data_IF_103239412405
#
_entry.id   IF_103239412405
#
_cell.length_a   1.000
_cell.length_b   1.000
_cell.length_c   1.000
_cell.angle_alpha   90.00
_cell.angle_beta   90.00
_cell.angle_gamma   90.00
#
_symmetry.space_group_name_H-M   'P 1'
#
loop_
_entity.id
_entity.type
_entity.pdbx_description
1 polymer ?
#
# COMPACT_ATOMS: atom_id res chain seq x y z
N UNK A 1 -12.67 -33.44 17.20
CA UNK A 1 -11.84 -33.71 15.86
C UNK A 1 -10.71 -33.16 16.58
N UNK A 2 -9.91 -34.19 15.57
CA UNK A 2 -8.30 -34.04 15.75
C UNK A 2 -8.02 -32.65 15.61
N UNK A 3 -6.73 -31.90 16.62
CA UNK A 3 -6.50 -30.69 15.75
C UNK A 3 -5.29 -30.83 15.05
N UNK A 4 -5.99 -29.60 13.68
CA UNK A 4 -4.64 -29.77 12.56
C UNK A 4 -3.62 -29.14 13.43
N UNK A 5 -2.59 -30.04 12.71
CA UNK A 5 -1.18 -29.65 12.78
C UNK A 5 -0.88 -29.14 11.26
N UNK A 6 0.07 -28.17 10.55
CA UNK A 6 0.82 -28.28 9.27
C UNK A 6 2.40 -28.01 9.88
N UNK A 7 2.92 -27.71 9.72
CA UNK A 7 4.70 -27.84 9.74
C UNK A 7 5.58 -28.13 8.26
N UNK A 8 5.86 -26.29 8.04
CA UNK A 8 5.67 -25.60 6.95
C UNK A 8 7.80 -25.59 7.07
N UNK A 9 8.15 -26.23 5.60
CA UNK A 9 9.34 -25.82 5.38
C UNK A 9 9.52 -25.02 4.56
N UNK A 10 10.22 -24.38 4.14
CA UNK A 10 10.41 -23.73 2.55
C UNK A 10 12.03 -23.03 2.62
N UNK A 11 12.06 -22.59 0.63
CA UNK A 11 13.29 -22.31 1.12
C UNK A 11 13.85 -20.98 1.50
N UNK A 12 13.32 -20.10 2.35
CA UNK A 12 13.41 -19.75 3.58
C UNK A 12 11.65 -19.05 4.10
N UNK A 13 11.95 -18.37 5.31
CA UNK A 13 11.51 -17.99 6.22
C UNK A 13 11.55 -16.63 6.47
N UNK A 14 11.05 -15.43 6.05
CA UNK A 14 10.90 -14.10 6.48
C UNK A 14 10.02 -13.57 7.63
N UNK A 15 10.92 -13.65 8.97
CA UNK A 15 9.77 -13.53 9.72
C UNK A 15 9.25 -11.95 10.44
N UNK A 16 9.10 -11.05 9.53
CA UNK A 16 9.04 -9.47 9.08
C UNK A 16 10.19 -8.68 9.87
N UNK A 17 11.58 -9.31 10.04
CA UNK A 17 12.58 -8.68 9.99
C UNK A 17 13.61 -8.89 9.40
N UNK A 18 13.92 -10.54 9.50
CA UNK A 18 15.07 -11.61 9.18
C UNK A 18 14.83 -12.51 8.32
N UNK A 19 15.69 -12.78 6.96
CA UNK A 19 15.00 -14.12 6.38
C UNK A 19 15.82 -14.86 6.83
N UNK A 20 15.21 -16.18 7.01
CA UNK A 20 15.74 -17.23 8.03
C UNK A 20 15.80 -18.64 7.09
N UNK A 21 16.47 -19.34 6.98
CA UNK A 21 17.29 -20.76 6.30
C UNK A 21 17.23 -21.75 7.23
N UNK A 22 16.99 -22.99 7.04
CA UNK A 22 16.68 -24.04 7.61
C UNK A 22 15.79 -23.81 8.88
N UNK A 23 14.49 -23.23 8.99
CA UNK A 23 13.42 -23.15 10.05
C UNK A 23 12.52 -23.76 9.17
N UNK A 24 11.20 -24.00 10.25
CA UNK A 24 9.61 -24.40 10.04
C UNK A 24 9.17 -23.71 10.69
N UNK A 25 7.88 -23.32 10.06
CA UNK A 25 6.60 -22.64 10.96
C UNK A 25 5.92 -23.78 11.12
N UNK A 26 5.38 -23.24 12.14
CA UNK A 26 4.39 -24.50 12.70
C UNK A 26 3.13 -23.93 12.87
N UNK A 27 1.47 -24.55 12.08
CA UNK A 27 0.48 -24.00 12.44
C UNK A 27 -0.44 -24.73 12.83
N UNK A 28 -0.89 -24.43 14.14
CA UNK A 28 -1.83 -25.69 14.94
C UNK A 28 -3.34 -24.70 14.81
N UNK A 29 -4.38 -25.52 14.73
CA UNK A 29 -5.65 -24.99 14.80
C UNK A 29 -5.87 -23.77 14.00
N UNK A 30 -5.27 -23.24 13.07
CA UNK A 30 -5.64 -22.08 11.92
C UNK A 30 -4.62 -20.94 12.71
N UNK A 31 -4.02 -21.01 13.60
CA UNK A 31 -3.01 -20.03 14.28
C UNK A 31 -1.06 -20.55 14.22
N UNK A 32 -0.44 -19.32 13.86
CA UNK A 32 0.85 -19.90 14.26
C UNK A 32 1.60 -20.20 15.46
N UNK A 33 1.86 -21.79 15.50
CA UNK A 33 2.47 -22.51 16.76
C UNK A 33 3.70 -21.68 17.15
N UNK A 34 4.14 -22.33 16.14
CA UNK A 34 5.95 -21.67 16.61
C UNK A 34 6.93 -21.20 15.24
N UNK A 35 7.69 -20.86 15.40
CA UNK A 35 8.76 -20.65 14.03
C UNK A 35 9.92 -21.32 15.02
N UNK A 36 10.49 -22.89 14.52
CA UNK A 36 11.60 -23.59 14.91
C UNK A 36 12.95 -23.67 14.36
N UNK A 37 13.64 -24.29 14.21
CA UNK A 37 14.62 -24.85 13.63
C UNK A 37 14.12 -26.22 12.81
N UNK A 38 14.13 -26.85 11.95
CA UNK A 38 13.37 -27.72 10.58
C UNK A 38 13.47 -28.72 11.54
N UNK A 39 14.91 -29.16 12.10
CA UNK A 39 15.40 -30.26 12.74
C UNK A 39 14.60 -30.93 13.83
N UNK A 40 13.99 -29.79 14.61
CA UNK A 40 13.58 -29.42 16.33
C UNK A 40 12.02 -29.96 15.95
N UNK A 41 11.28 -29.16 14.52
CA UNK A 41 10.14 -29.50 14.56
C UNK A 41 9.16 -31.19 14.13
N UNK A 42 10.09 -31.68 13.85
CA UNK A 42 9.66 -33.39 13.20
C UNK A 42 9.48 -33.09 11.64
N UNK A 43 8.76 -33.91 11.33
CA UNK A 43 8.61 -34.40 9.58
C UNK A 43 7.66 -33.15 9.19
N UNK A 44 8.49 -32.93 8.04
CA UNK A 44 7.05 -31.53 7.49
C UNK A 44 5.57 -31.79 6.88
N UNK A 45 5.00 -31.47 6.93
CA UNK A 45 3.53 -31.69 6.61
C UNK A 45 3.84 -31.19 4.73
N UNK A 46 4.57 -30.34 4.63
CA UNK A 46 5.00 -29.45 3.25
C UNK A 46 6.58 -29.05 3.51
N UNK A 47 6.81 -29.11 1.30
CA UNK A 47 8.49 -28.20 1.44
C UNK A 47 8.06 -27.82 0.43
N UNK A 48 7.85 -26.24 0.67
CA UNK A 48 7.78 -25.24 -0.23
C UNK A 48 8.87 -24.25 -0.94
N UNK A 49 8.92 -24.58 -2.44
CA UNK A 49 9.99 -24.19 -2.71
C UNK A 49 9.97 -22.39 -3.40
N UNK A 50 9.36 -21.69 -2.51
CA UNK A 50 8.98 -20.00 -2.49
C UNK A 50 9.48 -19.76 -0.33
N UNK A 51 9.59 -18.61 -0.67
CA UNK A 51 9.20 -17.98 1.00
C UNK A 51 8.06 -17.46 1.54
N UNK A 52 8.18 -18.13 2.85
CA UNK A 52 7.39 -17.84 3.88
C UNK A 52 7.40 -15.99 4.53
N UNK A 53 6.29 -15.22 4.03
CA UNK A 53 6.59 -14.19 4.51
C UNK A 53 5.12 -13.88 5.14
N UNK A 54 5.25 -12.51 6.35
CA UNK A 54 4.14 -12.13 6.58
C UNK A 54 2.93 -11.75 5.85
N UNK A 55 2.02 -11.80 5.47
CA UNK A 55 0.80 -11.08 4.68
C UNK A 55 1.23 -9.47 4.16
N UNK A 56 1.22 -9.82 3.00
CA UNK A 56 1.61 -8.69 2.00
C UNK A 56 0.67 -7.66 2.62
N UNK A 57 0.94 -6.44 2.39
CA UNK A 57 0.10 -5.22 3.34
C UNK A 57 0.32 -4.22 1.63
N UNK A 58 -0.65 -3.56 1.23
CA UNK A 58 -1.04 -2.58 0.15
C UNK A 58 -1.52 -1.55 0.53
N UNK A 59 -1.09 -0.60 0.40
CA UNK A 59 -1.47 1.01 1.46
C UNK A 59 -2.08 1.96 0.14
N UNK A 60 -2.17 1.58 -0.85
CA UNK A 60 -2.77 2.38 -2.10
C UNK A 60 -3.34 1.71 -3.62
N UNK A 61 -4.64 1.29 -3.42
CA UNK A 61 -5.33 0.39 -4.22
C UNK A 61 -6.55 1.30 -4.86
N UNK A 62 -6.66 1.91 -5.83
CA UNK A 62 -7.86 2.09 -6.23
C UNK A 62 -8.64 1.42 -6.88
N UNK A 63 -8.33 -0.14 -7.17
CA UNK A 63 -9.77 -0.84 -7.55
C UNK A 63 -9.29 -2.36 -7.67
N UNK A 64 -9.86 -3.33 -8.10
CA UNK A 64 -9.52 -4.76 -8.44
C UNK A 64 -10.87 -5.19 -8.88
N UNK A 65 -10.75 -6.72 -9.62
CA UNK A 65 -11.82 -7.09 -10.32
C UNK A 65 -13.02 -6.39 -10.90
N UNK A 66 -12.05 -5.46 -11.60
CA UNK A 66 -13.24 -5.17 -12.75
C UNK A 66 -13.55 -3.31 -12.18
N UNK A 67 -13.53 -3.45 -10.72
CA UNK A 67 -14.55 -3.06 -9.85
C UNK A 67 -13.63 -1.08 -9.68
N UNK A 68 -13.85 -0.07 -9.46
CA UNK A 68 -12.98 0.94 -9.06
C UNK A 68 -13.78 1.32 -7.53
N UNK A 69 -12.54 2.00 -6.68
CA UNK A 69 -13.13 2.64 -5.35
C UNK A 69 -13.84 4.03 -6.04
N UNK A 70 -14.87 4.35 -6.08
CA UNK A 70 -15.65 5.36 -6.07
C UNK A 70 -17.43 5.49 -5.98
N UNK A 71 -17.60 6.11 -6.60
CA UNK A 71 -19.38 6.80 -6.04
C UNK A 71 -20.11 5.14 -7.16
N UNK A 72 -19.58 4.04 -7.55
CA UNK A 72 -20.62 3.17 -8.01
C UNK A 72 -20.46 2.40 -7.10
N UNK A 73 -19.25 1.68 -6.37
CA UNK A 73 -18.61 1.01 -5.65
C UNK A 73 -20.07 0.67 -4.09
N UNK A 74 -20.28 -0.86 -4.27
CA UNK A 74 -21.33 -0.79 -2.92
C UNK A 74 -20.36 -1.84 -2.31
N UNK A 75 -20.95 -2.69 -1.30
CA UNK A 75 -20.17 -3.78 -0.36
C UNK A 75 -19.83 -4.80 -1.06
N UNK A 76 -20.95 -4.96 -2.14
CA UNK A 76 -20.33 -6.53 -3.18
C UNK A 76 -18.79 -6.01 -3.89
N UNK A 77 -19.27 -4.52 -4.48
CA UNK A 77 -17.93 -4.01 -5.25
C UNK A 77 -16.41 -4.63 -4.28
N UNK A 78 -16.62 -3.58 -2.87
CA UNK A 78 -15.66 -3.57 -1.93
C UNK A 78 -14.95 -5.05 -1.95
N UNK A 79 -16.22 -6.02 -1.36
CA UNK A 79 -15.58 -7.48 -1.22
C UNK A 79 -14.44 -7.76 -2.29
N UNK A 80 -14.91 -7.48 -3.39
CA UNK A 80 -15.25 -8.07 -4.95
C UNK A 80 -12.94 -7.76 -4.78
N UNK A 81 -12.92 -6.30 -4.80
CA UNK A 81 -11.65 -5.29 -4.46
C UNK A 81 -10.46 -6.24 -3.66
N UNK A 82 -11.29 -6.47 -1.91
CA UNK A 82 -10.45 -7.56 -1.08
C UNK A 82 -10.17 -8.67 -1.74
N UNK A 83 -11.10 -9.60 -2.12
CA UNK A 83 -10.76 -10.67 -2.41
C UNK A 83 -9.72 -10.66 -3.66
N UNK A 84 -10.01 -10.19 -4.61
CA UNK A 84 -8.59 -9.85 -5.85
C UNK A 84 -7.20 -9.96 -5.48
N UNK A 85 -7.12 -9.40 -4.36
CA UNK A 85 -5.78 -8.76 -3.66
C UNK A 85 -5.34 -9.66 -3.08
N UNK A 86 -6.17 -10.16 -1.97
CA UNK A 86 -5.85 -11.32 -1.17
C UNK A 86 -5.59 -12.64 -2.29
N UNK A 87 -6.28 -12.85 -3.24
CA UNK A 87 -5.72 -13.84 -4.38
C UNK A 87 -4.42 -13.98 -4.85
N UNK A 88 -3.62 -12.87 -4.79
CA UNK A 88 -2.17 -11.98 -5.29
C UNK A 88 -1.00 -12.28 -4.05
N UNK A 89 -1.63 -12.67 -2.78
CA UNK A 89 -0.51 -12.64 -1.64
C UNK A 89 -0.55 -11.78 -0.94
N UNK A 90 -1.91 -10.52 -0.92
CA UNK A 90 -2.15 -9.27 0.25
C UNK A 90 -2.97 -9.97 0.83
N UNK A 91 -2.39 -9.63 2.45
CA UNK A 91 -3.34 -9.61 3.18
C UNK A 91 -4.22 -8.89 3.45
N UNK A 92 -3.99 -7.17 3.21
CA UNK A 92 -4.56 -6.66 3.72
C UNK A 92 -4.13 -4.94 2.71
N UNK A 93 -5.14 -4.01 2.54
CA UNK A 93 -5.29 -3.25 1.83
C UNK A 93 -5.73 -1.87 2.29
N UNK A 94 -5.30 -0.38 2.01
CA UNK A 94 -6.24 0.24 1.96
C UNK A 94 -7.15 1.04 0.55
N UNK A 95 -8.25 0.55 0.30
CA UNK A 95 -9.13 1.12 -0.75
C UNK A 95 -8.51 2.60 -1.04
N UNK A 96 -8.33 3.20 -2.20
CA UNK A 96 -8.10 4.67 -2.56
C UNK A 96 -8.91 4.90 -3.21
N UNK A 97 -9.92 6.22 -2.24
CA UNK A 97 -10.51 7.27 -2.96
C UNK A 97 -9.32 8.08 -3.15
N UNK A 98 -9.99 8.52 -5.10
CA UNK A 98 -8.99 9.19 -5.50
C UNK A 98 -9.79 10.93 -5.38
N UNK A 99 -9.23 11.93 -5.85
CA UNK A 99 -10.04 13.49 -5.95
C UNK A 99 -11.45 13.12 -6.60
N UNK A 100 -12.78 12.80 -6.02
CA UNK A 100 -13.84 12.94 -6.03
C UNK A 100 -14.74 14.22 -5.39
N UNK A 101 -16.28 14.52 -5.81
CA UNK A 101 -16.50 15.27 -4.82
C UNK A 101 -17.01 14.90 -3.21
N UNK A 102 -17.51 16.03 -2.67
CA UNK A 102 -17.74 15.11 -1.08
C UNK A 102 -18.69 14.25 -0.89
N UNK A 103 -19.65 14.45 -1.40
CA UNK A 103 -20.61 13.44 -1.45
C UNK A 103 -20.33 11.99 -1.61
N UNK A 104 -19.89 11.70 -2.92
CA UNK A 104 -18.61 10.32 -3.42
C UNK A 104 -17.47 10.04 -1.95
N UNK A 105 -17.00 11.13 -1.38
CA UNK A 105 -16.68 11.13 -0.16
C UNK A 105 -17.60 10.06 0.81
N UNK A 106 -18.58 10.43 1.42
CA UNK A 106 -19.25 10.14 2.16
C UNK A 106 -19.64 8.86 1.93
N UNK A 107 -20.27 8.67 0.81
CA UNK A 107 -20.39 7.58 0.30
C UNK A 107 -19.45 5.91 0.73
N UNK A 108 -18.35 6.49 0.07
CA UNK A 108 -17.46 5.37 0.33
C UNK A 108 -16.62 5.63 1.76
N UNK A 109 -16.83 6.05 2.67
CA UNK A 109 -16.51 6.23 3.88
C UNK A 109 -17.44 5.39 4.75
N UNK A 110 -18.79 5.47 4.72
CA UNK A 110 -19.95 4.81 5.49
C UNK A 110 -19.89 3.65 4.57
N UNK A 111 -19.61 3.47 3.58
CA UNK A 111 -19.33 1.65 2.73
C UNK A 111 -18.03 1.26 2.94
N UNK A 112 -16.99 1.58 3.31
CA UNK A 112 -15.53 1.66 3.97
C UNK A 112 -16.09 1.04 5.49
N UNK A 113 -16.89 1.76 6.73
CA UNK A 113 -17.47 1.86 8.14
C UNK A 113 -18.08 0.49 8.25
N UNK A 114 -19.27 0.05 7.38
CA UNK A 114 -20.10 -1.08 7.40
C UNK A 114 -19.59 -2.60 6.90
N UNK A 115 -18.12 -2.40 6.15
CA UNK A 115 -17.67 -3.60 5.96
C UNK A 115 -16.73 -3.62 6.49
N UNK A 116 -16.02 -2.83 7.47
CA UNK A 116 -15.11 -3.08 8.62
C UNK A 116 -16.23 -3.50 10.01
N UNK A 117 -17.22 -2.84 10.05
CA UNK A 117 -18.37 -3.59 11.31
C UNK A 117 -18.49 -4.96 10.85
N UNK A 118 -18.32 -5.33 9.50
CA UNK A 118 -18.88 -6.58 9.45
C UNK A 118 -17.85 -7.68 8.98
N UNK A 119 -16.67 -7.09 9.51
CA UNK A 119 -15.26 -8.14 9.29
C UNK A 119 -14.89 -8.63 8.35
N UNK A 120 -15.12 -7.46 7.16
CA UNK A 120 -14.53 -7.84 5.32
C UNK A 120 -12.91 -7.92 5.93
N UNK A 121 -12.93 -9.56 5.24
CA UNK A 121 -11.42 -10.05 5.34
C UNK A 121 -10.18 -8.97 4.40
N UNK A 122 -9.13 -8.64 4.77
CA UNK A 122 -8.01 -7.78 3.97
C UNK A 122 -8.79 -6.58 4.09
N UNK A 123 -9.31 -5.98 4.19
CA UNK A 123 -10.10 -4.55 4.85
C UNK A 123 -9.11 -3.93 6.00
N UNK A 124 -8.19 -3.06 5.84
CA UNK A 124 -7.15 -2.32 6.96
C UNK A 124 -7.73 -0.89 6.96
N UNK A 125 -8.51 -0.04 6.57
CA UNK A 125 -9.00 1.41 6.28
C UNK A 125 -9.18 1.49 5.39
N UNK A 126 -9.12 2.80 5.18
CA UNK A 126 -9.44 3.78 3.86
C UNK A 126 -7.80 4.41 3.66
N UNK A 127 -7.95 4.80 2.22
CA UNK A 127 -7.02 5.69 1.97
C UNK A 127 -8.13 6.84 0.52
N UNK A 128 -7.63 8.43 1.65
CA UNK A 128 -8.65 9.04 0.99
C UNK A 128 -6.91 10.21 0.14
N UNK A 129 -7.11 10.19 -1.05
CA UNK A 129 -6.03 10.62 -2.21
C UNK A 129 -6.75 11.70 -2.60
N UNK A 130 -6.50 12.72 -2.24
CA UNK A 130 -7.32 14.57 -2.43
C UNK A 130 -8.54 14.43 -1.55
N UNK A 131 -9.73 15.40 -2.07
CA UNK A 131 -9.06 16.56 -3.21
C UNK A 131 -8.32 17.56 -3.21
N UNK A 132 -7.71 17.52 -1.80
CA UNK A 132 -6.97 18.60 -1.29
C UNK A 132 -5.53 18.52 -1.62
N UNK A 133 -5.32 18.99 -3.19
CA UNK A 133 -4.17 18.94 -3.95
C UNK A 133 -3.48 19.83 -4.95
N UNK A 134 -2.53 20.30 -5.00
CA UNK A 134 -1.82 20.64 -6.47
C UNK A 134 -2.35 20.64 -7.34
N UNK A 135 -3.42 21.49 -8.36
CA UNK A 135 -4.20 21.58 -9.59
C UNK A 135 -2.76 21.44 -10.45
N UNK A 136 -1.53 21.45 -10.20
CA UNK A 136 -0.40 21.82 -11.38
C UNK A 136 -0.12 20.47 -11.54
N UNK A 137 -0.34 19.59 -10.11
CA UNK A 137 0.40 17.97 -9.87
C UNK A 137 -0.93 17.33 -10.08
N UNK A 138 -1.96 17.33 -10.74
CA UNK A 138 -3.00 16.30 -11.09
C UNK A 138 -3.05 15.67 -11.27
N UNK A 139 -1.80 14.78 -12.18
CA UNK A 139 -1.61 13.55 -12.83
C UNK A 139 -3.22 13.16 -13.21
N UNK A 140 -3.47 11.83 -12.91
CA UNK A 140 -4.69 11.09 -13.07
C UNK A 140 -6.11 11.41 -12.32
N UNK A 141 -5.87 12.30 -11.35
CA UNK A 141 -7.40 13.21 -10.80
C UNK A 141 -7.60 14.28 -11.70
N UNK A 142 -9.43 14.64 -11.73
CA UNK A 142 -9.97 15.49 -12.23
C UNK A 142 -9.53 16.90 -11.76
N UNK A 143 -8.83 17.34 -12.86
CA UNK A 143 -8.44 18.92 -12.25
C UNK A 143 -9.53 19.63 -11.54
N UNK A 144 -10.86 19.63 -12.28
CA UNK A 144 -11.78 20.37 -12.10
C UNK A 144 -12.98 20.37 -10.13
N UNK A 145 -12.12 19.44 -9.75
CA UNK A 145 -12.56 18.79 -8.15
C UNK A 145 -11.40 18.99 -7.25
N UNK A 146 -10.10 19.27 -7.91
CA UNK A 146 -8.99 19.76 -6.61
C UNK A 146 -9.71 21.09 -6.37
N UNK A 147 -9.60 20.89 -4.91
CA UNK A 147 -9.37 22.76 -4.21
C UNK A 147 -9.21 22.38 -2.55
N UNK A 148 -8.70 23.63 -2.48
CA UNK A 148 -8.15 23.46 -0.51
C UNK A 148 -9.24 22.93 0.26
N UNK A 149 -8.76 22.13 1.57
CA UNK A 149 -9.61 22.11 2.09
C UNK A 149 -10.26 22.77 2.83
N UNK A 150 -11.55 22.83 3.11
CA UNK A 150 -12.34 23.41 3.54
C UNK A 150 -12.91 23.37 5.22
N UNK A 151 -13.28 23.69 5.62
CA UNK A 151 -13.69 23.64 7.33
C UNK A 151 -15.12 22.19 7.58
N UNK A 152 -15.81 21.91 6.37
CA UNK A 152 -16.61 20.67 6.24
C UNK A 152 -15.32 19.51 6.09
N UNK A 153 -15.16 19.97 5.23
CA UNK A 153 -14.17 18.69 4.75
C UNK A 153 -12.96 18.57 5.91
N UNK A 154 -12.83 18.91 6.63
CA UNK A 154 -11.69 18.90 7.94
C UNK A 154 -12.67 17.85 9.28
N UNK A 155 -13.84 18.29 9.34
CA UNK A 155 -14.93 18.17 10.51
C UNK A 155 -15.60 16.50 10.02
N UNK A 156 -15.20 16.42 8.92
CA UNK A 156 -15.27 14.49 8.35
C UNK A 156 -14.33 14.21 7.95
N UNK A 157 -13.57 14.33 7.63
CA UNK A 157 -11.85 13.49 7.42
C UNK A 157 -11.26 13.22 9.22
N UNK A 158 -11.65 14.27 10.06
CA UNK A 158 -11.43 14.17 11.07
C UNK A 158 -12.52 12.58 12.15
N UNK A 159 -13.66 13.01 11.70
CA UNK A 159 -14.64 12.24 12.37
C UNK A 159 -14.48 10.48 11.93
N UNK A 160 -14.19 10.48 10.38
CA UNK A 160 -13.81 9.12 9.13
C UNK A 160 -12.39 8.59 10.29
N UNK A 161 -11.60 9.59 10.78
CA UNK A 161 -10.40 9.06 11.62
C UNK A 161 -10.38 8.09 12.78
N UNK A 162 -11.05 9.23 13.28
CA UNK A 162 -11.59 8.59 14.55
C UNK A 162 -12.77 7.09 14.73
N UNK A 163 -13.28 6.93 13.53
CA UNK A 163 -14.19 5.89 13.49
C UNK A 163 -13.44 4.62 12.73
N UNK A 164 -12.46 5.17 11.82
CA UNK A 164 -11.95 3.73 11.03
C UNK A 164 -10.79 3.49 11.65
N UNK A 165 -10.43 2.28 11.40
CA UNK A 165 -9.33 1.40 12.24
C UNK A 165 -7.98 1.88 11.50
N UNK A 166 -8.16 2.82 10.85
CA UNK A 166 -6.38 3.62 9.79
C UNK A 166 -7.38 4.39 8.78
N UNK A 167 -6.87 5.64 8.51
CA UNK A 167 -7.17 6.45 7.70
C UNK A 167 -5.95 6.96 7.18
N UNK A 168 -5.48 6.75 6.18
CA UNK A 168 -4.45 7.50 4.99
C UNK A 168 -5.47 8.56 4.19
N UNK A 169 -4.73 9.83 4.79
CA UNK A 169 -4.98 11.30 3.74
C UNK A 169 -4.05 11.64 3.23
N UNK A 170 -4.02 11.86 1.59
CA UNK A 170 -3.05 12.69 0.99
C UNK A 170 -3.07 13.90 0.77
N UNK A 171 -2.60 15.02 1.18
CA UNK A 171 -2.88 16.40 0.73
C UNK A 171 -1.58 16.72 0.16
N UNK A 172 -2.24 18.00 -0.32
CA UNK A 172 -0.49 19.14 -1.29
C UNK A 172 -0.70 19.94 0.45
N UNK A 173 0.71 20.35 0.68
CA UNK A 173 0.46 21.26 2.07
C UNK A 173 0.12 22.51 1.20
N UNK A 174 0.20 23.35 -0.02
CA UNK A 174 -0.54 24.17 -0.29
C UNK A 174 -2.19 23.95 -0.66
N UNK A 175 -2.51 23.26 -0.58
CA UNK A 175 -4.10 22.54 -0.04
C UNK A 175 -4.83 22.72 1.36
N UNK A 176 -3.60 22.30 2.13
CA UNK A 176 -4.07 21.92 3.61
C UNK A 176 -3.20 22.66 4.20
N UNK A 177 -3.68 23.75 4.96
CA UNK A 177 -2.38 24.40 6.12
C UNK A 177 -1.86 23.25 7.20
N UNK A 178 -0.57 23.72 7.81
CA UNK A 178 0.27 23.14 8.49
C UNK A 178 -0.92 22.83 9.89
N UNK A 179 -2.03 23.77 10.44
CA UNK A 179 -3.11 23.52 11.40
C UNK A 179 -3.87 22.50 11.39
N UNK A 180 -4.17 22.26 9.85
CA UNK A 180 -5.19 21.61 8.98
C UNK A 180 -4.99 20.22 9.07
N UNK A 181 -3.47 19.58 8.85
CA UNK A 181 -2.66 18.12 9.04
C UNK A 181 -2.21 18.32 10.65
N UNK A 182 -1.86 19.18 11.44
CA UNK A 182 -2.21 18.94 12.88
C UNK A 182 -3.48 18.04 13.55
N UNK A 183 -4.44 18.77 12.93
CA UNK A 183 -5.71 18.29 13.13
C UNK A 183 -6.25 17.16 13.01
N UNK A 184 -5.59 16.45 11.33
CA UNK A 184 -5.77 15.22 10.84
C UNK A 184 -4.96 14.14 11.66
N UNK A 185 -3.80 14.39 12.13
CA UNK A 185 -2.79 13.19 12.36
C UNK A 185 -3.30 13.62 14.41
N UNK A 186 -3.87 14.37 14.96
CA UNK A 186 -4.56 14.20 15.92
C UNK A 186 -5.83 13.57 16.12
N UNK A 187 -6.62 13.62 15.50
CA UNK A 187 -7.82 13.04 15.16
C UNK A 187 -7.42 11.11 14.90
N UNK A 188 -6.36 10.88 14.91
CA UNK A 188 -5.31 9.49 14.36
C UNK A 188 -5.29 9.43 12.94
N UNK A 189 -5.67 10.11 11.60
CA UNK A 189 -5.17 9.76 10.64
C UNK A 189 -3.72 9.54 10.26
N UNK A 190 -2.94 8.62 9.66
CA UNK A 190 -2.43 8.69 8.92
C UNK A 190 -1.74 9.81 7.61
N UNK A 191 -1.10 11.65 8.07
CA UNK A 191 -1.42 12.09 6.64
C UNK A 191 -0.43 12.05 6.07
N UNK A 192 -0.19 12.04 4.98
CA UNK A 192 0.51 11.95 3.94
C UNK A 192 0.72 13.09 3.25
N UNK A 193 1.79 13.09 2.40
CA UNK A 193 1.91 14.55 1.44
C UNK A 193 1.96 13.70 -0.19
N UNK A 194 1.33 14.22 -0.93
CA UNK A 194 1.55 13.64 -2.51
C UNK A 194 0.93 15.24 -3.24
N UNK A 195 1.07 14.48 -4.30
CA UNK A 195 0.52 15.46 -5.86
C UNK A 195 0.57 16.76 -5.39
N UNK A 196 1.92 17.68 -5.30
CA UNK A 196 2.17 18.77 -4.37
C UNK A 196 3.41 19.45 -5.54
N UNK A 197 3.34 20.55 -5.39
CA UNK A 197 4.77 21.52 -6.21
C UNK A 197 5.32 21.89 -4.86
N UNK A 198 5.10 21.64 -3.96
CA UNK A 198 6.17 22.09 -2.81
C UNK A 198 7.54 22.61 -2.86
N UNK A 199 7.62 23.64 -2.48
CA UNK A 199 9.10 23.66 -1.71
C UNK A 199 9.31 22.94 -0.77
N UNK A 200 10.82 22.88 -0.59
CA UNK A 200 11.43 22.24 0.48
C UNK A 200 10.79 22.54 1.83
N UNK A 201 10.59 24.41 2.05
CA UNK A 201 10.10 24.63 3.23
C UNK A 201 8.62 24.25 3.51
N UNK A 202 7.97 24.44 2.36
CA UNK A 202 6.27 24.09 2.85
C UNK A 202 6.18 22.55 3.01
N UNK A 203 7.08 21.49 2.34
CA UNK A 203 7.27 20.55 2.61
C UNK A 203 7.74 20.08 4.19
N UNK A 204 8.59 21.00 4.97
CA UNK A 204 9.45 20.74 5.95
C UNK A 204 8.17 21.11 6.97
N UNK A 205 7.15 22.24 6.62
CA UNK A 205 6.11 22.52 7.75
C UNK A 205 4.71 21.38 7.36
N UNK A 206 4.65 21.02 6.66
CA UNK A 206 4.15 19.27 6.72
C UNK A 206 4.11 18.71 7.49
N UNK A 207 5.84 17.96 7.14
CA UNK A 207 6.12 17.03 7.99
C UNK A 207 6.22 17.72 9.57
N UNK A 208 6.73 19.04 9.90
CA UNK A 208 6.69 19.62 11.08
C UNK A 208 5.18 19.52 12.00
N UNK A 209 4.19 19.93 10.66
CA UNK A 209 2.66 19.64 11.40
C UNK A 209 2.35 18.02 11.36
N UNK A 210 2.89 17.53 11.83
CA UNK A 210 2.69 15.83 11.62
C UNK A 210 2.52 14.62 10.71
N UNK A 211 2.49 15.62 8.73
CA UNK A 211 2.61 14.61 7.75
C UNK A 211 3.92 13.66 7.98
N UNK A 212 3.50 12.16 8.22
CA UNK A 212 4.37 11.15 8.77
C UNK A 212 4.86 10.37 7.45
N UNK A 213 3.82 10.48 6.30
CA UNK A 213 3.93 9.62 4.92
C UNK A 213 4.18 10.81 3.84
N UNK A 214 4.75 9.97 2.85
CA UNK A 214 4.41 10.45 1.60
C UNK A 214 4.02 9.87 0.34
N UNK A 215 3.18 9.76 -0.31
CA UNK A 215 2.07 9.28 -1.66
C UNK A 215 3.59 9.28 -2.51
N UNK A 216 3.44 7.43 -3.13
CA UNK A 216 4.38 7.25 -4.53
C UNK A 216 5.14 8.34 -4.68
N UNK A 217 6.44 8.13 -4.02
CA UNK A 217 7.68 8.79 -4.14
C UNK A 217 8.14 9.48 -5.51
N UNK A 218 8.49 9.82 -5.91
CA UNK A 218 8.56 10.93 -7.13
C UNK A 218 7.65 11.18 -8.44
N UNK A 219 6.40 10.58 -8.18
CA UNK A 219 4.86 10.99 -8.77
C UNK A 219 4.31 11.89 -8.18
N UNK A 220 4.16 12.85 -9.58
CA UNK A 220 2.79 14.15 -9.47
C UNK A 220 3.68 14.72 -8.18
N UNK A 221 4.83 15.02 -8.00
CA UNK A 221 5.47 16.49 -6.78
C UNK A 221 6.41 16.59 -7.21
N UNK A 222 7.06 17.73 -6.87
CA UNK A 222 7.95 18.79 -6.73
C UNK A 222 9.66 17.82 -6.79
N UNK A 223 10.37 17.80 -7.98
CA UNK A 223 11.46 17.26 -8.51
C UNK A 223 12.56 17.56 -7.31
N UNK A 224 13.85 16.97 -6.95
CA UNK A 224 14.72 17.05 -6.29
C UNK A 224 15.81 18.13 -6.96
N UNK A 225 15.52 19.47 -7.04
CA UNK A 225 16.67 20.28 -7.30
C UNK A 225 17.85 20.60 -6.42
N UNK A 226 19.48 21.09 -6.58
CA UNK A 226 19.96 20.94 -6.05
C UNK A 226 20.05 22.44 -4.52
N UNK A 227 19.66 23.34 -5.40
CA UNK A 227 18.82 24.62 -4.84
C UNK A 227 17.34 24.91 -4.11
N UNK A 228 16.39 24.01 -4.87
CA UNK A 228 15.39 23.90 -4.50
C UNK A 228 14.91 22.11 -4.54
N UNK A 229 15.24 21.29 -2.99
CA UNK A 229 14.77 19.72 -3.26
C UNK A 229 13.56 19.25 -3.38
N UNK A 230 12.36 20.31 -3.60
CA UNK A 230 10.93 20.09 -3.33
C UNK A 230 10.97 18.94 -2.40
N UNK A 231 9.39 18.20 -2.51
CA UNK A 231 9.19 17.13 -2.09
C UNK A 231 9.80 16.07 -2.03
N UNK A 232 10.51 15.43 -3.09
CA UNK A 232 11.16 14.63 -3.08
C UNK A 232 12.64 14.63 -2.36
N UNK A 233 13.50 15.69 -2.38
CA UNK A 233 14.47 15.84 -1.54
C UNK A 233 14.19 16.08 -0.10
N UNK A 234 13.04 16.34 0.11
CA UNK A 234 12.45 16.83 1.65
C UNK A 234 12.14 15.21 2.05
N UNK A 235 12.01 14.32 1.18
CA UNK A 235 11.69 13.38 2.06
C UNK A 235 12.76 12.16 1.79
N UNK A 236 13.83 12.07 0.83
CA UNK A 236 14.99 11.60 0.45
C UNK A 236 16.19 11.50 1.96
N UNK A 237 15.99 12.87 1.81
CA UNK A 237 16.81 13.82 3.12
C UNK A 237 15.91 13.49 4.73
N UNK A 238 14.74 13.30 4.67
CA UNK A 238 14.11 13.14 6.13
C UNK A 238 13.61 11.88 6.50
N UNK A 239 12.42 11.48 7.12
CA UNK A 239 12.87 10.54 8.30
C UNK A 239 11.08 10.14 7.53
N UNK A 240 10.24 10.73 7.47
CA UNK A 240 8.38 10.38 6.87
C UNK A 240 8.83 9.44 5.88
N UNK A 241 7.73 8.37 6.15
CA UNK A 241 7.41 6.74 5.61
C UNK A 241 6.90 7.31 3.60
N UNK A 242 7.49 6.70 2.96
CA UNK A 242 7.25 6.64 1.61
C UNK A 242 7.07 5.52 1.05
N UNK A 243 5.69 6.03 0.68
CA UNK A 243 5.20 4.91 -0.63
C UNK A 243 5.98 4.72 -2.06
N UNK A 244 6.18 3.58 -2.62
CA UNK A 244 7.11 3.06 -3.80
C UNK A 244 6.21 2.61 -4.74
N UNK A 245 5.96 2.81 -6.02
CA UNK A 245 5.47 2.08 -7.72
C UNK A 245 6.63 1.65 -7.80
N UNK A 246 7.04 0.38 -7.40
CA UNK A 246 7.88 -0.28 -7.99
C UNK A 246 7.75 -1.31 -9.31
N UNK A 247 7.80 -0.79 -10.35
CA UNK A 247 7.35 -1.40 -11.39
C UNK A 247 8.60 -1.03 -12.50
N UNK A 248 8.86 -0.13 -12.57
CA UNK A 248 10.19 0.48 -13.95
C UNK A 248 10.05 1.00 -14.65
N UNK A 249 8.19 1.50 -14.43
CA UNK A 249 8.02 2.52 -15.37
C UNK A 249 7.64 3.68 -14.85
N UNK A 250 6.85 3.85 -13.71
CA UNK A 250 6.76 4.87 -13.08
C UNK A 250 8.06 5.58 -12.05
N UNK A 251 8.50 4.93 -11.41
CA UNK A 251 10.08 5.07 -11.63
C UNK A 251 10.91 4.24 -11.70
N UNK A 252 12.45 4.99 -12.84
CA UNK A 252 13.04 4.04 -13.16
C UNK A 252 14.21 3.76 -12.26
N UNK A 253 14.51 2.10 -12.69
CA UNK A 253 15.35 1.58 -11.41
C UNK A 253 16.43 2.53 -10.64
N UNK A 254 17.05 2.96 -11.65
CA UNK A 254 18.19 4.16 -10.93
C UNK A 254 17.67 4.94 -9.67
N UNK A 255 16.62 5.74 -10.28
CA UNK A 255 15.90 6.38 -9.20
C UNK A 255 15.30 5.68 -7.68
N UNK A 256 14.64 4.36 -8.08
CA UNK A 256 14.16 3.83 -7.09
C UNK A 256 15.78 3.03 -5.95
N UNK A 257 16.97 2.61 -7.00
CA UNK A 257 18.61 2.62 -6.21
C UNK A 257 18.82 3.69 -5.37
N UNK A 258 18.57 4.81 -6.38
CA UNK A 258 18.78 6.18 -5.06
C UNK A 258 18.03 6.33 -3.81
N UNK A 259 16.56 6.42 -4.03
CA UNK A 259 16.00 6.16 -2.53
C UNK A 259 16.14 4.97 -1.86
N UNK A 260 16.54 3.62 -2.32
CA UNK A 260 16.85 3.03 -1.71
C UNK A 260 17.97 3.19 -0.45
N UNK A 261 19.27 3.54 -1.69
CA UNK A 261 20.35 4.07 -0.69
C UNK A 261 20.38 5.07 0.50
N UNK A 262 19.41 6.45 -0.02
CA UNK A 262 18.98 7.80 0.91
C UNK A 262 18.75 7.04 2.07
N UNK A 263 17.64 5.86 1.63
CA UNK A 263 16.43 6.00 2.68
C UNK A 263 16.84 4.38 3.24
N UNK A 264 17.59 3.73 4.53
CA UNK A 264 17.52 2.49 4.94
C UNK A 264 16.68 2.13 5.41
N UNK A 265 15.45 2.74 6.04
CA UNK A 265 14.22 2.33 6.25
C UNK A 265 12.91 3.57 6.14
N UNK A 266 11.65 2.91 6.08
CA UNK A 266 10.62 3.71 5.62
C UNK A 266 10.37 3.98 4.67
N UNK A 267 11.07 3.01 3.37
CA UNK A 267 10.87 3.00 1.97
C UNK A 267 9.19 1.74 2.33
N UNK A 268 8.11 2.14 1.92
CA UNK A 268 6.95 0.90 1.52
C UNK A 268 6.65 0.49 0.12
N UNK A 269 6.08 -0.57 -0.36
CA UNK A 269 5.50 -0.69 -1.57
C UNK A 269 4.27 -0.56 -1.80
N UNK A 270 4.05 0.23 -2.69
CA UNK A 270 2.27 0.06 -3.05
C UNK A 270 2.27 -0.43 -4.41
N UNK A 271 0.67 -0.86 -4.91
CA UNK A 271 0.75 -1.12 -6.03
C UNK A 271 0.12 -0.19 -6.79
N UNK A 272 -0.32 0.86 -6.35
CA UNK A 272 -1.61 2.07 -7.14
C UNK A 272 -2.15 1.43 -8.17
N UNK A 273 -2.51 0.22 -8.15
CA UNK A 273 -3.64 -0.44 -9.02
C UNK A 273 -5.20 -0.20 -8.90
N UNK A 274 -5.55 -0.27 -10.29
CA UNK A 274 -6.89 0.16 -10.06
C UNK A 274 -7.69 -1.01 -10.50
N UNK A 275 -9.14 -0.94 -11.11
CA UNK A 275 -9.79 -2.61 -11.53
C UNK A 275 -9.21 -3.14 -12.54
N UNK A 276 -8.43 -3.35 -13.30
CA UNK A 276 -7.42 -4.16 -13.87
C UNK A 276 -6.49 -5.20 -12.87
N UNK A 277 -6.53 -5.37 -11.15
CA UNK A 277 -5.86 -6.07 -10.48
C UNK A 277 -7.04 -7.23 -10.32
N UNK A 278 -6.40 -8.71 -10.66
CA UNK A 278 -7.04 -9.44 -10.64
C UNK A 278 -7.97 -10.00 -12.13
N UNK A 279 -8.02 -8.72 -12.79
CA UNK A 279 -8.94 -9.01 -13.95
C UNK A 279 -8.05 -9.68 -15.75
N UNK A 280 -8.95 -9.50 -16.64
CA UNK A 280 -8.61 -9.66 -17.89
C UNK A 280 -8.90 -8.88 -18.79
N UNK A 281 -9.40 -7.81 -18.02
CA UNK A 281 -9.54 -6.23 -18.89
C UNK A 281 -8.32 -5.49 -19.29
N UNK A 282 -8.62 -5.58 -20.36
CA UNK A 282 -7.75 -4.99 -21.79
C UNK A 282 -7.73 -3.06 -21.81
N UNK A 283 -8.66 -2.79 -21.11
CA UNK A 283 -9.41 -1.07 -21.36
C UNK A 283 -10.82 -0.50 -20.05
N UNK A 284 -10.50 0.64 -19.33
CA UNK A 284 -11.73 0.41 -18.87
C UNK A 284 -11.74 2.39 -19.02
N UNK A 285 -12.75 2.88 -18.36
CA UNK A 285 -13.58 4.44 -18.35
C UNK A 285 -13.16 4.56 -17.17
N UNK A 286 -12.30 6.21 -16.79
CA UNK A 286 -12.39 6.51 -15.11
C UNK A 286 -12.75 8.19 -15.47
N UNK A 287 -13.77 8.80 -14.95
CA UNK A 287 -13.86 9.99 -15.25
C UNK A 287 -13.89 10.38 -17.01
N UNK A 288 -14.43 9.57 -17.48
CA UNK A 288 -14.80 9.95 -18.98
C UNK A 288 -13.42 10.12 -20.08
N UNK A 289 -12.35 9.78 -19.07
CA UNK A 289 -11.54 8.93 -20.33
C UNK A 289 -11.08 7.30 -20.28
N UNK A 290 -10.59 7.18 -21.46
CA UNK A 290 -10.28 5.82 -21.56
C UNK A 290 -8.66 5.46 -21.32
N UNK A 291 -8.69 4.03 -20.23
CA UNK A 291 -7.39 3.98 -19.90
C UNK A 291 -7.23 2.46 -20.73
N UNK A 292 -5.72 2.01 -21.23
CA UNK A 292 -5.49 1.15 -21.50
C UNK A 292 -4.09 0.30 -21.08
N UNK A 293 -5.04 -0.73 -20.72
CA UNK A 293 -3.72 -2.12 -20.38
C UNK A 293 -2.98 -2.67 -21.40
N UNK A 294 -1.71 -1.80 -21.65
CA UNK A 294 -0.92 -2.95 -22.72
C UNK A 294 0.80 -2.96 -22.42
N UNK A 295 1.19 -3.88 -22.33
CA UNK A 295 3.12 -4.06 -22.49
C UNK A 295 3.13 -4.06 -20.77
N UNK A 296 2.14 -4.17 -19.71
CA UNK A 296 2.34 -4.04 -18.31
C UNK A 296 2.37 -2.70 -17.93
N UNK A 297 1.47 -1.73 -18.72
CA UNK A 297 1.49 -0.31 -18.51
C UNK A 297 -0.06 -0.41 -18.41
N UNK A 298 -0.38 1.18 -17.80
CA UNK A 298 -1.89 1.54 -17.62
C UNK A 298 -1.73 3.35 -18.63
N UNK A 299 -2.19 3.42 -19.54
CA UNK A 299 -1.96 4.62 -19.93
C UNK A 299 -3.20 5.21 -20.31
N UNK A 300 -3.62 6.29 -20.22
CA UNK A 300 -4.40 7.62 -21.19
C UNK A 300 -4.60 6.99 -22.78
N UNK A 301 -5.27 7.78 -23.38
CA UNK A 301 -5.29 7.74 -24.92
C UNK A 301 -4.07 8.65 -25.39
N UNK A 302 -3.69 9.67 -24.84
CA UNK A 302 -2.50 10.34 -24.85
C UNK A 302 -0.76 9.81 -24.39
N UNK A 303 -1.21 8.72 -23.53
CA UNK A 303 0.06 8.35 -23.48
C UNK A 303 0.21 8.58 -21.65
N UNK A 304 -0.54 9.15 -21.51
CA UNK A 304 0.12 9.56 -19.65
C UNK A 304 -0.55 8.37 -18.78
N UNK A 305 0.48 8.24 -17.85
CA UNK A 305 0.32 6.96 -16.71
C UNK A 305 -0.88 7.58 -16.12
N UNK A 306 -1.42 6.18 -15.90
CA UNK A 306 -2.78 6.42 -15.13
C UNK A 306 -2.98 5.14 -14.46
N UNK A 307 -2.27 5.15 -13.03
CA UNK A 307 -2.52 3.85 -12.11
C UNK A 307 -1.03 2.76 -12.66
N UNK A 308 -0.85 1.76 -11.72
CA UNK A 308 -0.10 0.58 -12.26
C UNK A 308 -1.00 -0.72 -12.61
N UNK A 309 -0.15 -1.17 -13.48
CA UNK A 309 -0.39 -2.69 -13.70
C UNK A 309 0.68 -3.69 -12.94
N UNK A 310 0.34 -3.94 -11.43
CA UNK A 310 1.64 -4.15 -10.54
C UNK A 310 1.01 -4.68 -9.44
N UNK A 311 1.61 -6.13 -9.21
CA UNK A 311 1.48 -6.97 -7.79
C UNK A 311 2.71 -6.78 -7.51
N UNK A 312 2.33 -6.57 -5.67
CA UNK A 312 3.53 -6.49 -4.63
C UNK A 312 4.15 -7.39 -5.09
N UNK A 313 4.20 -8.42 -5.22
CA UNK A 313 4.88 -9.79 -5.75
C UNK A 313 5.81 -9.09 -6.97
N UNK A 314 5.55 -8.93 -7.54
CA UNK A 314 6.59 -8.24 -8.75
C UNK A 314 7.45 -7.40 -8.65
N UNK A 315 6.39 -6.15 -7.45
CA UNK A 315 7.35 -5.06 -7.08
C UNK A 315 8.45 -5.50 -5.79
N UNK A 316 8.31 -6.72 -5.14
CA UNK A 316 9.29 -7.48 -4.03
C UNK A 316 10.44 -7.53 -4.67
N UNK A 317 9.89 -8.69 -5.89
CA UNK A 317 10.68 -8.93 -6.96
C UNK A 317 11.69 -7.83 -7.48
N UNK A 318 11.35 -6.94 -8.08
CA UNK A 318 11.97 -5.41 -8.63
C UNK A 318 13.20 -5.00 -7.89
N UNK A 319 12.50 -4.56 -6.35
CA UNK A 319 13.56 -3.80 -5.32
C UNK A 319 14.39 -5.33 -4.68
N UNK A 320 14.03 -6.43 -4.81
CA UNK A 320 15.22 -7.48 -4.55
C UNK A 320 16.21 -7.12 -5.51
N UNK A 321 16.11 -7.29 -6.44
CA UNK A 321 17.40 -7.27 -7.48
C UNK A 321 17.86 -5.74 -7.55
N UNK A 322 17.31 -4.34 -7.42
CA UNK A 322 17.77 -4.01 -7.08
C UNK A 322 19.39 -3.64 -6.12
N UNK A 323 20.35 -2.79 -6.15
CA UNK A 323 21.49 -2.61 -5.35
C UNK A 323 20.77 -1.49 -4.20
N UNK A 324 21.13 -2.22 -3.33
CA UNK A 324 20.86 -1.97 -1.85
C UNK A 324 19.38 -2.67 -1.39
N UNK A 325 18.38 -3.16 -2.59
CA UNK A 325 17.04 -3.55 -2.22
C UNK A 325 17.38 -4.74 -1.11
N UNK A 326 17.84 -6.02 -2.00
CA UNK A 326 17.79 -7.17 -1.92
C UNK A 326 16.30 -8.33 -1.08
N UNK A 327 16.42 -9.18 -0.79
CA UNK A 327 15.05 -10.03 -0.05
C UNK A 327 14.46 -9.00 0.87
N UNK A 328 15.22 -9.43 1.69
CA UNK A 328 14.46 -9.27 3.14
C UNK A 328 13.26 -8.08 3.39
N UNK A 329 14.98 -6.92 2.80
CA UNK A 329 14.23 -5.52 2.57
C UNK A 329 13.43 -5.61 1.66
N UNK A 330 12.97 -6.34 0.67
CA UNK A 330 11.99 -5.61 -0.07
C UNK A 330 10.82 -6.72 0.28
N UNK A 331 10.96 -7.48 0.65
CA UNK A 331 10.02 -8.29 1.67
C UNK A 331 9.58 -7.24 2.54
N UNK A 332 10.15 -6.82 3.44
CA UNK A 332 9.89 -5.61 4.80
C UNK A 332 8.87 -4.52 3.80
N UNK A 333 9.37 -3.86 2.94
CA UNK A 333 9.01 -2.83 2.17
C UNK A 333 7.29 -2.90 2.14
N UNK A 334 6.74 -4.35 1.73
CA UNK A 334 5.65 -5.51 1.41
C UNK A 334 4.70 -5.84 2.99
N UNK A 335 5.35 -5.64 4.28
CA UNK A 335 5.39 -6.19 4.89
C UNK A 335 4.93 -5.62 6.54
N UNK A 336 6.42 -5.18 6.83
CA UNK A 336 6.38 -4.75 8.08
C UNK A 336 6.63 -3.07 7.95
N UNK A 337 7.59 -2.70 7.19
CA UNK A 337 7.35 -0.83 6.89
C UNK A 337 5.90 -0.53 6.49
N UNK A 338 5.25 -0.97 5.97
CA UNK A 338 4.07 -0.28 5.89
C UNK A 338 2.97 -0.98 7.13
N UNK A 339 2.80 -1.67 7.31
CA UNK A 339 2.59 -2.04 9.13
C UNK A 339 2.58 -1.20 10.06
N UNK A 340 3.98 -0.81 10.17
CA UNK A 340 4.17 0.31 10.91
C UNK A 340 3.67 1.92 10.42
N UNK A 341 3.45 2.12 9.53
CA UNK A 341 3.08 3.19 8.75
C UNK A 341 1.48 3.52 9.39
N UNK A 342 0.56 2.34 9.35
CA UNK A 342 -0.45 2.36 9.94
C UNK A 342 -0.81 2.04 11.36
N UNK A 343 0.39 1.97 11.73
CA UNK A 343 0.51 1.51 13.47
C UNK A 343 -0.08 0.28 13.62
N UNK A 344 0.17 -0.85 12.61
CA UNK A 344 -0.54 -2.51 13.11
C UNK A 344 0.92 -3.31 13.14
N UNK A 345 1.65 -2.94 14.02
CA UNK A 345 3.55 -4.23 13.24
C UNK A 345 2.94 -5.39 14.27
N UNK A 346 2.41 -5.80 14.51
CA UNK A 346 1.25 -7.30 14.46
C UNK A 346 0.89 -7.65 13.13
N UNK A 347 0.83 -6.96 12.08
CA UNK A 347 0.29 -7.78 10.66
C UNK A 347 1.93 -7.74 9.70
N UNK A 348 3.17 -7.29 9.94
CA UNK A 348 4.16 -7.07 9.15
C UNK A 348 4.87 -8.32 9.91
N UNK A 349 5.02 -9.38 10.93
CA UNK A 349 5.35 -10.36 11.27
C UNK A 349 4.73 -11.77 11.92
N UNK A 350 5.95 -12.85 11.35
CA UNK A 350 4.80 -14.11 11.82
C UNK A 350 5.11 -14.15 13.35
N UNK A 351 4.30 -13.69 14.02
CA UNK A 351 4.22 -13.77 15.52
C UNK A 351 3.02 -15.37 16.16
N UNK A 352 3.66 -16.00 16.76
CA UNK A 352 2.84 -16.77 17.63
C UNK A 352 1.91 -16.34 18.56
N UNK A 353 0.74 -17.54 18.41
CA UNK A 353 -0.83 -16.83 18.75
C UNK A 353 -1.62 -16.16 17.95
N UNK A 354 -0.85 -15.43 16.52
CA UNK A 354 -1.68 -14.85 15.56
C UNK A 354 -2.24 -15.96 14.51
N UNK A 355 -3.31 -15.62 13.54
CA UNK A 355 -4.15 -16.11 12.96
C UNK A 355 -2.82 -16.58 11.85
N UNK A 356 -2.67 -18.07 11.67
CA UNK A 356 -2.40 -17.93 10.46
C UNK A 356 -2.74 -17.51 8.88
N UNK A 357 -2.46 -16.60 9.09
CA UNK A 357 -2.19 -15.65 7.27
C UNK A 357 -1.07 -14.81 6.93
N UNK A 358 -0.18 -16.12 6.11
CA UNK A 358 0.72 -15.10 5.80
C UNK A 358 0.95 -15.74 4.22
N UNK A 359 1.66 -14.82 3.23
CA UNK A 359 2.11 -15.15 2.40
C UNK A 359 3.24 -15.68 1.31
N UNK A 360 2.86 -16.93 1.10
CA UNK A 360 3.87 -17.76 0.09
C UNK A 360 3.86 -16.89 -1.33
N UNK A 361 5.85 -16.71 -1.45
CA UNK A 361 5.90 -15.38 -2.50
C UNK A 361 7.43 -16.04 -3.05
N UNK A 362 6.94 -16.38 -4.29
CA UNK A 362 8.58 -16.42 -5.29
C UNK A 362 8.49 -14.68 -5.45
N UNK A 363 9.66 -14.01 -5.57
CA UNK A 363 9.97 -12.94 -5.57
C UNK A 363 10.58 -12.84 -7.34
N UNK A 364 11.09 -13.84 -7.29
CA UNK A 364 11.99 -14.30 -9.07
C UNK A 364 10.67 -14.70 -9.98
N UNK A 365 9.91 -15.17 -9.93
CA UNK A 365 8.19 -15.30 -10.52
C UNK A 365 7.36 -14.35 -10.32
N UNK A 366 7.60 -13.09 -9.08
CA UNK A 366 6.85 -12.10 -8.90
C UNK A 366 5.41 -12.59 -8.83
N UNK A 367 5.07 -13.63 -8.37
CA UNK A 367 3.63 -14.32 -8.03
C UNK A 367 3.62 -14.60 -6.47
N UNK A 368 2.27 -14.56 -6.28
CA UNK A 368 2.26 -14.59 -4.53
C UNK A 368 1.09 -15.06 -3.99
N UNK A 369 0.67 -15.78 -3.08
CA UNK A 369 -0.20 -16.18 -2.78
C UNK A 369 -0.79 -16.50 -1.40
N UNK A 370 -1.72 -15.92 -0.70
CA UNK A 370 -1.84 -16.16 0.96
C UNK A 370 -1.98 -17.82 1.28
N UNK A 371 -1.39 -18.64 2.18
CA UNK A 371 -1.42 -20.03 2.74
C UNK A 371 -2.57 -20.53 3.14
N UNK A 372 -3.12 -21.56 2.68
CA UNK A 372 -4.44 -22.13 3.17
C UNK A 372 -4.05 -23.50 3.04
N UNK A 373 -5.05 -24.40 4.16
CA UNK A 373 -4.18 -25.59 4.11
C UNK A 373 -5.06 -26.09 3.24
N UNK A 374 -4.17 -27.31 2.95
CA UNK A 374 -4.53 -27.87 1.56
C UNK A 374 -4.04 -27.39 -0.04
N UNK A 375 -3.60 -25.98 -0.11
CA UNK A 375 -3.87 -25.50 -0.86
C UNK A 375 -2.19 -25.31 -1.72
#
# INVERSE_FOLDING_TARGET
MAPTRHILTARAIFDGRDLLTGMALIVEDGCLAALTPAPQAGPPTAHLDAIIAPGLLDLQVNGGAGVMVGADMDDAGLAAICAAHRAQGVAGILPTLITDRPEVTRHVIETVLRAVQGGLPGLLGLHLEGPHLDPRRHGAHDPALIRPMGNEDLAMLCAAARALPCLMVTVAPEAATPDRIAALRAAGAVVSLGHSGCTLSEARAGFDAGAGCVTHLFNAMSPMGHREPGLVGATLAGEAAAGLIADGIHVDPAALTVALRARPRGLFLVSDCMAFAGSDLTEMELGGRRILRRAGRLTLTDGTLAGADLTLARAVGLIAALPGGGTARALAMATSEPAAVIGRPDLGRLTPGMAAEFTVIDPDAGHARLWRPGA
#
